data_IF_371362627013
#
_entry.id   IF_371362627013
#
_cell.length_a   1.000
_cell.length_b   1.000
_cell.length_c   1.000
_cell.angle_alpha   90.00
_cell.angle_beta   90.00
_cell.angle_gamma   90.00
#
_symmetry.space_group_name_H-M   'P 1'
#
loop_
_entity.id
_entity.type
_entity.pdbx_description
1 polymer ?
#
# COMPACT_ATOMS: atom_id res chain seq x y z
N UNK A 1 43.73 -26.83 4.61
CA UNK A 1 42.67 -26.01 4.49
C UNK A 1 42.95 -24.48 5.48
N UNK A 2 43.59 -23.59 5.57
CA UNK A 2 43.69 -22.15 5.86
C UNK A 2 42.17 -21.99 6.33
N UNK A 3 41.10 -21.10 7.16
CA UNK A 3 40.28 -20.17 6.89
C UNK A 3 40.45 -19.08 6.49
N UNK A 4 39.97 -18.33 5.02
CA UNK A 4 39.81 -16.70 5.20
C UNK A 4 39.50 -15.88 6.02
N UNK A 5 40.03 -14.91 6.45
CA UNK A 5 40.12 -13.77 6.79
C UNK A 5 39.17 -12.77 6.30
N UNK A 6 38.48 -12.53 7.45
CA UNK A 6 37.37 -11.12 6.88
C UNK A 6 37.31 -10.16 6.93
N UNK A 7 37.27 -9.47 5.81
CA UNK A 7 37.84 -7.70 5.75
C UNK A 7 37.00 -6.65 7.21
N UNK A 8 37.92 -6.06 7.74
CA UNK A 8 37.42 -4.98 8.55
C UNK A 8 36.60 -3.73 7.82
N UNK A 9 35.59 -2.71 8.36
CA UNK A 9 35.39 -1.70 7.41
C UNK A 9 36.53 -0.32 8.42
N UNK A 10 36.87 0.43 7.00
CA UNK A 10 37.46 1.42 7.92
C UNK A 10 36.61 2.45 8.12
N UNK A 11 36.59 2.76 9.09
CA UNK A 11 36.16 4.14 9.44
C UNK A 11 36.97 5.21 8.85
N UNK A 12 35.97 6.60 8.38
CA UNK A 12 35.88 7.43 7.79
C UNK A 12 36.11 8.76 8.51
N UNK A 13 36.96 8.82 9.89
CA UNK A 13 37.72 10.13 10.60
C UNK A 13 37.82 11.54 9.50
N UNK A 14 36.97 12.64 9.64
CA UNK A 14 36.71 13.89 8.42
C UNK A 14 36.57 14.78 9.96
N UNK A 15 37.96 15.18 10.09
CA UNK A 15 38.16 16.65 11.15
C UNK A 15 38.33 17.77 10.05
N UNK A 16 37.22 18.90 10.86
CA UNK A 16 37.17 19.90 10.06
C UNK A 16 37.99 20.73 11.17
N UNK A 17 38.54 21.67 10.77
CA UNK A 17 39.26 22.62 11.05
C UNK A 17 38.49 24.07 10.58
N UNK A 18 38.11 24.60 11.75
CA UNK A 18 37.82 26.13 11.65
C UNK A 18 39.03 26.59 11.93
N UNK A 19 39.16 27.78 10.51
CA UNK A 19 40.02 29.00 11.02
C UNK A 19 39.41 30.21 11.21
N UNK A 20 39.36 30.80 12.16
CA UNK A 20 38.87 32.66 11.96
C UNK A 20 40.26 33.03 11.77
N UNK A 21 39.96 34.29 10.62
CA UNK A 21 40.47 35.57 10.58
C UNK A 21 39.69 36.61 10.40
N UNK A 22 39.91 37.32 11.40
CA UNK A 22 39.70 38.81 11.29
C UNK A 22 40.32 39.50 10.63
N UNK A 23 40.01 40.71 9.55
CA UNK A 23 41.16 41.84 9.12
C UNK A 23 39.79 42.97 8.73
N UNK A 24 40.43 44.32 8.91
CA UNK A 24 39.32 45.27 9.02
C UNK A 24 39.58 46.33 7.61
N UNK A 25 38.84 47.33 7.51
CA UNK A 25 38.61 48.38 6.93
C UNK A 25 39.78 48.74 5.56
N UNK A 26 39.70 49.41 4.21
CA UNK A 26 39.92 50.51 4.16
C UNK A 26 39.22 51.31 2.80
N UNK A 27 38.88 52.21 2.92
CA UNK A 27 38.27 52.96 2.12
C UNK A 27 38.57 53.45 0.73
N UNK A 28 38.67 53.13 -0.41
CA UNK A 28 38.78 54.20 -1.53
C UNK A 28 37.55 54.27 -2.64
N UNK A 29 37.35 55.92 -2.98
CA UNK A 29 36.54 56.20 -4.40
C UNK A 29 37.23 55.81 -5.05
N UNK A 30 36.64 55.17 -6.29
CA UNK A 30 36.76 55.23 -7.47
C UNK A 30 35.86 54.74 -8.05
N UNK A 31 35.06 56.19 -8.94
CA UNK A 31 34.31 56.58 -9.74
C UNK A 31 34.82 55.51 -11.12
N UNK A 32 34.15 55.14 -11.80
CA UNK A 32 34.29 54.14 -12.81
C UNK A 32 32.82 53.99 -13.53
N UNK A 33 32.56 53.55 -14.78
CA UNK A 33 31.11 54.08 -15.72
C UNK A 33 29.92 52.77 -15.62
N UNK A 34 28.87 53.14 -15.68
CA UNK A 34 27.77 52.44 -15.59
C UNK A 34 28.03 51.56 -16.77
N UNK A 35 28.46 50.52 -16.70
CA UNK A 35 27.79 49.21 -17.58
C UNK A 35 26.92 48.75 -16.96
N UNK A 36 25.95 49.27 -18.62
CA UNK A 36 24.70 48.89 -18.68
C UNK A 36 24.48 46.94 -18.93
N UNK A 37 24.64 46.20 -17.97
CA UNK A 37 24.00 44.90 -17.64
C UNK A 37 22.67 44.47 -18.07
N UNK A 38 22.04 44.34 -19.91
CA UNK A 38 20.94 43.79 -19.52
C UNK A 38 20.55 42.55 -18.63
N UNK A 39 19.54 43.09 -18.08
CA UNK A 39 18.68 42.36 -16.78
C UNK A 39 17.81 41.34 -17.90
N UNK A 40 17.70 40.09 -17.39
CA UNK A 40 16.96 39.28 -18.31
C UNK A 40 15.07 39.70 -17.84
N UNK A 41 14.52 39.91 -19.08
CA UNK A 41 13.35 40.35 -18.90
C UNK A 41 12.36 39.39 -18.20
N UNK A 42 12.62 39.64 -17.06
CA UNK A 42 10.90 38.96 -15.94
C UNK A 42 9.92 38.69 -17.19
N UNK A 43 9.48 37.53 -17.82
CA UNK A 43 8.66 37.08 -17.73
C UNK A 43 7.76 38.15 -16.82
N UNK A 44 6.55 38.27 -17.49
CA UNK A 44 5.06 38.84 -16.40
C UNK A 44 5.03 37.62 -15.58
N UNK A 45 4.72 38.03 -14.44
CA UNK A 45 4.05 37.07 -13.42
C UNK A 45 2.85 36.28 -14.67
N UNK A 46 2.93 35.14 -14.51
CA UNK A 46 2.02 34.11 -14.77
C UNK A 46 0.52 34.29 -13.46
N UNK A 47 -0.62 34.90 -14.13
CA UNK A 47 -1.53 35.14 -12.98
C UNK A 47 -1.99 33.89 -12.33
N UNK A 48 -1.19 34.67 -11.16
CA UNK A 48 -1.97 33.14 -10.10
C UNK A 48 -3.05 33.02 -10.07
N UNK A 49 -3.40 31.59 -10.97
CA UNK A 49 -4.77 31.07 -11.40
C UNK A 49 -5.46 31.09 -9.74
N UNK A 50 -6.51 31.77 -10.25
CA UNK A 50 -7.48 31.69 -9.29
C UNK A 50 -8.35 30.36 -9.25
N UNK A 51 -7.87 29.45 -8.08
CA UNK A 51 -8.44 28.37 -7.78
C UNK A 51 -10.33 28.60 -8.38
N UNK A 52 -10.53 28.59 -9.87
CA UNK A 52 -11.86 28.87 -10.09
C UNK A 52 -12.15 26.90 -9.91
N UNK A 53 -13.23 26.92 -9.13
CA UNK A 53 -13.77 25.31 -9.42
C UNK A 53 -14.41 24.92 -10.59
N UNK A 54 -13.95 25.67 -11.35
CA UNK A 54 -14.20 24.98 -12.86
C UNK A 54 -13.34 24.15 -13.25
N UNK A 55 -14.53 23.05 -13.77
CA UNK A 55 -14.24 21.68 -14.37
C UNK A 55 -13.70 22.05 -16.19
N UNK A 56 -12.62 22.22 -16.31
CA UNK A 56 -11.97 22.66 -17.58
C UNK A 56 -11.78 21.62 -18.89
N UNK A 57 -12.41 21.64 -19.85
CA UNK A 57 -12.38 20.32 -20.95
C UNK A 57 -12.12 21.18 -22.37
N UNK A 58 -11.39 19.95 -22.91
CA UNK A 58 -11.25 20.51 -24.43
C UNK A 58 -11.37 19.40 -25.21
N UNK A 59 -11.98 18.79 -26.29
CA UNK A 59 -12.09 18.02 -27.67
C UNK A 59 -12.41 18.69 -28.74
N UNK A 60 -12.14 17.90 -29.27
CA UNK A 60 -12.40 18.13 -31.13
C UNK A 60 -13.84 18.23 -31.46
N UNK A 61 -15.07 18.03 -30.94
CA UNK A 61 -16.77 18.55 -30.90
C UNK A 61 -17.03 18.50 -30.10
N UNK A 62 -17.42 19.63 -29.58
CA UNK A 62 -18.82 19.91 -28.72
C UNK A 62 -20.25 20.35 -28.93
N UNK A 63 -20.97 19.37 -28.30
CA UNK A 63 -22.34 19.49 -28.68
C UNK A 63 -23.21 20.01 -27.50
N UNK A 64 -23.79 20.99 -27.29
CA UNK A 64 -24.68 21.39 -26.04
C UNK A 64 -26.19 21.09 -26.99
N UNK A 65 -26.68 20.28 -25.88
CA UNK A 65 -28.26 20.27 -26.25
C UNK A 65 -29.14 20.88 -25.40
N UNK A 66 -29.55 21.84 -25.46
CA UNK A 66 -30.25 22.88 -24.30
C UNK A 66 -31.62 22.55 -23.88
N UNK A 67 -32.05 21.64 -24.92
CA UNK A 67 -33.67 20.93 -24.20
C UNK A 67 -33.58 20.25 -23.03
N UNK A 68 -32.21 19.28 -23.58
CA UNK A 68 -31.75 18.08 -22.30
C UNK A 68 -30.96 18.65 -21.21
N UNK A 69 -30.28 19.41 -21.08
CA UNK A 69 -29.35 20.30 -20.57
C UNK A 69 -27.67 19.19 -20.62
N UNK A 70 -27.65 18.63 -21.58
CA UNK A 70 -26.54 17.28 -21.90
C UNK A 70 -25.38 18.40 -22.65
N UNK A 71 -24.34 18.19 -22.24
CA UNK A 71 -23.20 18.80 -23.19
C UNK A 71 -22.47 17.28 -23.65
N UNK A 72 -22.42 17.18 -24.83
CA UNK A 72 -21.49 15.72 -25.45
C UNK A 72 -19.80 16.41 -25.68
N UNK A 73 -19.28 15.98 -25.36
CA UNK A 73 -17.94 15.95 -26.32
C UNK A 73 -17.36 14.77 -26.67
N UNK A 74 -16.71 15.09 -27.83
CA UNK A 74 -16.29 14.08 -28.38
C UNK A 74 -14.91 13.68 -29.56
N UNK A 75 -14.14 13.39 -29.36
CA UNK A 75 -12.59 12.84 -29.76
C UNK A 75 -11.50 13.90 -28.59
N UNK A 76 -10.55 12.61 -28.46
CA UNK A 76 -9.94 13.74 -27.64
C UNK A 76 -9.59 14.15 -26.62
N UNK A 77 -11.17 14.15 -25.73
CA UNK A 77 -11.79 14.53 -24.94
C UNK A 77 -10.74 14.54 -23.54
N UNK A 78 -10.24 15.94 -23.13
CA UNK A 78 -9.43 15.97 -22.08
C UNK A 78 -10.41 16.85 -20.98
N UNK A 79 -10.45 16.51 -19.59
CA UNK A 79 -11.46 17.36 -18.46
C UNK A 79 -10.32 17.35 -17.25
N UNK A 80 -10.15 18.28 -16.80
CA UNK A 80 -9.56 18.93 -15.87
C UNK A 80 -9.86 19.22 -14.25
N UNK A 81 -10.01 19.06 -13.39
CA UNK A 81 -10.46 19.46 -11.94
C UNK A 81 -9.42 19.43 -10.89
N UNK A 82 -9.12 21.23 -10.47
CA UNK A 82 -7.84 20.64 -9.60
C UNK A 82 -6.28 19.80 -10.27
N UNK A 83 -6.06 19.33 -9.12
CA UNK A 83 -5.29 18.16 -9.72
C UNK A 83 -5.40 16.91 -10.39
N UNK A 84 -6.60 16.63 -10.79
CA UNK A 84 -7.44 15.17 -11.55
C UNK A 84 -7.36 15.45 -12.88
N UNK A 85 -6.96 15.00 -13.83
CA UNK A 85 -6.98 15.03 -15.25
C UNK A 85 -7.97 13.48 -15.51
N UNK A 86 -9.02 13.82 -16.14
CA UNK A 86 -9.55 12.30 -17.15
C UNK A 86 -9.56 12.58 -18.50
N UNK A 87 -8.52 11.58 -19.16
CA UNK A 87 -8.74 11.07 -20.72
C UNK A 87 -9.64 10.70 -21.20
N UNK A 88 -10.71 10.76 -21.90
CA UNK A 88 -11.89 9.93 -22.64
C UNK A 88 -11.59 9.95 -24.47
N UNK A 89 -12.53 8.89 -25.31
CA UNK A 89 -13.08 9.29 -26.42
C UNK A 89 -14.41 10.27 -26.19
N UNK A 90 -14.91 9.65 -25.52
CA UNK A 90 -16.53 10.97 -25.81
C UNK A 90 -16.78 10.89 -23.80
N UNK A 91 -17.25 12.33 -23.84
CA UNK A 91 -17.89 12.32 -22.68
C UNK A 91 -19.66 13.02 -22.38
N UNK A 92 -20.22 12.47 -21.81
CA UNK A 92 -21.70 13.07 -21.80
C UNK A 92 -21.62 13.66 -20.42
N UNK A 93 -22.04 14.90 -20.18
CA UNK A 93 -22.51 15.86 -18.83
C UNK A 93 -23.68 16.35 -18.60
N UNK A 94 -24.48 15.91 -18.14
CA UNK A 94 -25.69 16.14 -17.74
C UNK A 94 -25.85 16.78 -16.78
N UNK A 95 -25.97 17.99 -17.02
CA UNK A 95 -26.11 19.20 -15.39
C UNK A 95 -27.22 19.59 -15.12
N UNK A 96 -28.22 18.54 -15.26
CA UNK A 96 -29.35 18.54 -14.24
C UNK A 96 -29.33 17.98 -12.87
N UNK A 97 -28.35 16.65 -13.46
CA UNK A 97 -27.84 15.61 -12.16
C UNK A 97 -26.48 15.40 -11.82
N UNK A 98 -25.68 16.57 -12.42
CA UNK A 98 -24.27 16.60 -12.47
C UNK A 98 -23.63 15.74 -12.95
N UNK A 99 -24.00 14.29 -13.55
CA UNK A 99 -23.46 13.15 -13.71
C UNK A 99 -22.38 13.42 -15.01
N UNK A 100 -21.20 13.13 -15.05
CA UNK A 100 -20.18 12.90 -16.31
C UNK A 100 -20.17 11.73 -16.76
N UNK A 101 -20.14 11.02 -18.05
CA UNK A 101 -20.01 10.30 -18.34
C UNK A 101 -19.04 9.87 -19.04
N UNK A 102 -18.12 9.38 -19.07
CA UNK A 102 -16.46 8.80 -19.94
C UNK A 102 -16.56 7.57 -20.44
N UNK A 103 -16.50 7.40 -21.58
CA UNK A 103 -16.65 6.17 -22.86
C UNK A 103 -15.50 6.34 -23.72
N UNK A 104 -14.66 5.22 -23.17
CA UNK A 104 -13.63 5.00 -24.40
C UNK A 104 -12.43 5.12 -24.31
N UNK A 105 -11.44 4.25 -24.12
CA UNK A 105 -9.45 4.51 -24.02
C UNK A 105 -9.37 5.50 -22.79
N UNK A 106 -9.83 5.42 -21.91
CA UNK A 106 -10.24 6.30 -20.68
C UNK A 106 -8.62 6.62 -19.95
N UNK A 107 -8.50 7.84 -19.87
CA UNK A 107 -7.04 7.47 -18.77
C UNK A 107 -7.42 8.40 -17.62
N UNK A 108 -7.44 7.94 -16.30
CA UNK A 108 -8.03 9.30 -15.36
C UNK A 108 -6.49 9.15 -13.98
N UNK A 109 -5.85 10.65 -13.94
CA UNK A 109 -4.91 10.85 -13.12
C UNK A 109 -6.19 11.22 -11.50
N UNK A 110 -5.85 10.41 -10.42
CA UNK A 110 -6.06 10.62 -9.17
C UNK A 110 -5.16 11.69 -8.41
N UNK A 111 -6.14 12.65 -7.29
CA UNK A 111 -4.82 13.88 -6.42
C UNK A 111 -3.97 12.70 -5.50
N UNK A 112 -3.97 11.29 -5.54
CA UNK A 112 -2.77 10.65 -5.03
C UNK A 112 -1.88 10.41 -6.08
N UNK A 113 -2.07 10.84 -7.56
CA UNK A 113 -1.01 10.26 -8.55
C UNK A 113 -1.28 9.30 -9.30
N UNK A 114 -2.15 8.36 -8.52
CA UNK A 114 -2.31 6.86 -8.75
C UNK A 114 -2.72 7.20 -10.83
N UNK A 115 -2.62 6.41 -11.71
CA UNK A 115 -3.54 6.34 -13.09
C UNK A 115 -4.09 5.22 -13.14
N UNK A 116 -5.32 5.60 -13.30
CA UNK A 116 -6.86 4.32 -13.53
C UNK A 116 -7.17 4.53 -15.51
N UNK A 117 -7.02 3.32 -16.05
CA UNK A 117 -7.63 2.61 -17.29
C UNK A 117 -8.80 2.28 -16.77
N UNK A 118 -9.54 2.79 -17.65
CA UNK A 118 -10.82 1.81 -17.97
C UNK A 118 -11.81 2.19 -18.90
N UNK A 119 -12.72 1.38 -19.41
CA UNK A 119 -13.69 1.30 -20.30
C UNK A 119 -14.79 2.65 -20.22
N UNK A 120 -15.37 2.56 -19.11
CA UNK A 120 -16.67 3.56 -19.04
C UNK A 120 -16.30 3.49 -17.06
N UNK A 121 -16.55 4.99 -16.65
CA UNK A 121 -16.22 5.35 -16.04
C UNK A 121 -17.83 6.54 -15.84
N UNK A 122 -18.76 6.49 -14.82
CA UNK A 122 -19.55 7.51 -14.42
C UNK A 122 -18.67 8.37 -13.11
N UNK A 123 -18.69 9.59 -13.39
CA UNK A 123 -17.69 10.60 -12.05
C UNK A 123 -19.11 11.72 -11.85
N UNK A 124 -19.35 12.50 -10.20
CA UNK A 124 -19.89 13.51 -9.70
C UNK A 124 -19.19 14.14 -10.58
N UNK A 125 -19.70 15.71 -10.46
CA UNK A 125 -19.16 16.92 -11.01
C UNK A 125 -18.02 17.39 -10.31
N UNK A 126 -17.61 16.69 -8.87
CA UNK A 126 -16.09 16.89 -8.52
C UNK A 126 -15.10 15.75 -8.80
N UNK A 127 -15.69 15.41 -9.67
CA UNK A 127 -14.92 14.04 -9.97
C UNK A 127 -14.95 12.60 -9.58
N UNK A 128 -15.98 12.93 -8.66
CA UNK A 128 -15.73 11.22 -7.82
C UNK A 128 -16.46 9.99 -8.74
N UNK A 129 -15.84 8.75 -8.63
CA UNK A 129 -16.23 7.84 -9.33
C UNK A 129 -17.58 7.06 -8.81
N UNK A 130 -18.53 7.32 -9.34
CA UNK A 130 -20.04 6.31 -8.64
C UNK A 130 -19.87 4.85 -9.55
N UNK A 131 -19.57 4.49 -10.42
CA UNK A 131 -19.74 3.64 -11.16
C UNK A 131 -18.43 3.56 -12.38
N UNK A 132 -17.38 2.18 -12.39
CA UNK A 132 -16.91 1.81 -12.87
C UNK A 132 -16.57 0.58 -13.56
N UNK A 133 -16.26 0.71 -14.64
CA UNK A 133 -16.26 -0.80 -15.63
C UNK A 133 -14.74 -1.09 -16.46
N UNK A 134 -14.29 -1.90 -16.28
CA UNK A 134 -12.62 -2.71 -16.53
C UNK A 134 -11.64 -1.98 -16.12
N UNK A 135 -11.46 -1.77 -14.97
CA UNK A 135 -11.03 -1.07 -13.82
C UNK A 135 -9.52 -1.49 -13.93
N UNK A 136 -8.27 -0.99 -14.22
CA UNK A 136 -7.15 -1.14 -13.59
C UNK A 136 -6.26 0.02 -13.10
N UNK A 137 -5.85 0.33 -12.31
CA UNK A 137 -5.54 1.21 -11.60
C UNK A 137 -3.66 0.95 -11.15
N UNK A 138 -2.70 1.49 -11.77
CA UNK A 138 -1.27 1.67 -11.46
C UNK A 138 -1.09 2.74 -10.57
N UNK A 139 -0.65 2.01 -9.51
CA UNK A 139 -0.66 2.50 -8.03
C UNK A 139 0.63 3.19 -7.92
N UNK A 140 0.85 4.43 -7.69
CA UNK A 140 2.42 5.70 -8.02
C UNK A 140 3.42 4.78 -6.95
N UNK A 141 3.02 4.03 -5.93
CA UNK A 141 4.28 3.51 -4.96
C UNK A 141 4.13 2.15 -5.37
N UNK A 142 3.74 1.80 -6.84
CA UNK A 142 4.20 0.84 -7.26
C UNK A 142 3.01 -0.08 -6.83
N UNK A 143 3.37 -1.31 -7.56
CA UNK A 143 1.87 -2.24 -7.62
C UNK A 143 1.09 -1.74 -9.07
N UNK A 144 -0.13 -2.90 -9.22
CA UNK A 144 -1.18 -2.51 -9.57
C UNK A 144 -2.45 -3.34 -9.18
N UNK A 145 -3.76 -3.30 -9.21
CA UNK A 145 -4.85 -3.35 -9.06
C UNK A 145 -6.27 -3.46 -10.08
N UNK A 146 -6.41 -4.48 -10.22
CA UNK A 146 -7.58 -4.83 -11.39
C UNK A 146 -8.59 -5.21 -10.89
N UNK A 147 -9.92 -4.73 -11.35
CA UNK A 147 -11.33 -4.98 -11.13
C UNK A 147 -12.12 -5.19 -12.32
N UNK A 148 -13.23 -6.27 -12.36
CA UNK A 148 -14.12 -6.08 -13.66
C UNK A 148 -14.93 -5.02 -13.70
N UNK A 149 -15.24 -4.76 -12.45
CA UNK A 149 -16.24 -3.55 -11.95
C UNK A 149 -16.30 -2.80 -10.52
N UNK A 150 -16.64 -1.74 -10.48
CA UNK A 150 -16.23 -0.70 -8.99
C UNK A 150 -17.98 0.12 -9.21
N UNK A 151 -18.31 0.04 -7.76
CA UNK A 151 -19.29 0.98 -7.20
C UNK A 151 -18.81 1.70 -6.10
N UNK A 152 -19.27 2.93 -5.79
CA UNK A 152 -19.43 3.50 -4.87
C UNK A 152 -20.49 4.59 -4.34
N UNK A 153 -21.05 4.20 -2.97
CA UNK A 153 -22.26 4.51 -2.67
C UNK A 153 -21.89 6.15 -2.05
N UNK A 154 -23.21 7.32 -1.95
CA UNK A 154 -23.15 8.57 -1.22
C UNK A 154 -22.50 8.48 0.00
N UNK A 155 -22.41 7.70 0.65
CA UNK A 155 -21.40 7.02 1.75
C UNK A 155 -20.33 7.15 1.99
N UNK A 156 -19.55 7.13 1.09
CA UNK A 156 -18.09 6.86 -0.06
C UNK A 156 -17.71 5.56 0.42
N UNK A 157 -18.56 4.46 1.02
CA UNK A 157 -18.18 3.05 0.39
C UNK A 157 -17.71 2.39 -0.55
N UNK A 158 -16.74 1.87 -1.46
CA UNK A 158 -16.57 0.97 -2.12
C UNK A 158 -16.78 -0.65 -2.19
N UNK A 159 -17.56 -1.28 -3.59
CA UNK A 159 -17.37 -2.37 -3.52
C UNK A 159 -16.56 -2.42 -5.12
N UNK A 160 -16.11 -2.98 -5.02
CA UNK A 160 -14.84 -4.25 -6.45
C UNK A 160 -15.41 -5.31 -6.14
N UNK A 161 -16.43 -5.72 -7.65
CA UNK A 161 -16.13 -7.32 -8.34
C UNK A 161 -15.07 -7.54 -9.08
N UNK A 162 -15.08 -8.84 -8.92
CA UNK A 162 -13.43 -10.04 -9.43
C UNK A 162 -12.16 -9.19 -9.40
N UNK A 163 -11.64 -8.99 -8.08
CA UNK A 163 -10.58 -7.77 -7.82
C UNK A 163 -9.03 -8.86 -8.02
N UNK A 164 -7.84 -8.50 -8.94
CA UNK A 164 -7.04 -8.92 -8.43
C UNK A 164 -5.77 -7.75 -8.23
N UNK A 165 -4.96 -8.32 -7.20
CA UNK A 165 -4.10 -7.41 -6.88
C UNK A 165 -2.93 -7.95 -6.71
N UNK A 166 -1.21 -7.20 -7.12
CA UNK A 166 -0.22 -7.79 -7.47
C UNK A 166 0.69 -6.35 -7.41
N UNK A 167 1.92 -6.58 -5.96
CA UNK A 167 3.00 -5.72 -5.74
C UNK A 167 3.70 -6.02 -7.08
N UNK A 168 3.67 -6.38 -8.23
CA UNK A 168 4.68 -6.15 -9.63
C UNK A 168 4.09 -4.72 -10.13
N UNK A 169 5.66 -4.00 -9.75
CA UNK A 169 4.96 -2.77 -10.51
C UNK A 169 5.21 -2.40 -12.25
N UNK A 170 4.34 -1.98 -12.58
CA UNK A 170 4.58 -1.61 -13.99
C UNK A 170 5.59 -0.52 -14.73
N UNK A 171 6.96 -1.01 -14.53
CA UNK A 171 7.85 -0.21 -15.15
C UNK A 171 7.87 -0.10 -16.38
N UNK A 172 7.82 -0.77 -17.51
CA UNK A 172 7.54 -0.89 -18.78
C UNK A 172 6.75 -1.58 -19.63
N UNK A 173 7.10 -1.73 -21.06
CA UNK A 173 6.66 -2.48 -21.87
C UNK A 173 6.86 -4.18 -21.75
N UNK A 174 7.93 -4.11 -21.31
CA UNK A 174 8.91 -5.64 -21.27
C UNK A 174 8.55 -6.23 -19.38
N UNK A 175 8.68 -5.24 -18.97
CA UNK A 175 8.81 -5.16 -17.10
C UNK A 175 7.90 -5.60 -16.39
N UNK A 176 6.90 -5.56 -16.42
CA UNK A 176 5.40 -6.66 -15.85
C UNK A 176 5.08 -7.53 -16.57
N UNK A 177 4.91 -9.05 -16.68
CA UNK A 177 4.23 -10.12 -17.08
C UNK A 177 2.72 -9.60 -17.11
N UNK A 178 1.44 -9.99 -18.09
CA UNK A 178 0.38 -9.59 -17.68
C UNK A 178 -0.11 -10.81 -17.25
N UNK A 179 0.63 -11.96 -16.45
CA UNK A 179 0.51 -12.89 -15.57
C UNK A 179 1.57 -12.08 -14.22
N UNK A 180 1.51 -11.63 -13.22
CA UNK A 180 2.55 -11.78 -11.93
C UNK A 180 3.20 -13.50 -11.79
N UNK A 181 4.06 -13.00 -11.23
CA UNK A 181 4.58 -14.51 -10.10
C UNK A 181 3.44 -14.29 -9.22
N UNK A 182 3.13 -13.70 -8.66
CA UNK A 182 1.84 -13.98 -7.53
C UNK A 182 1.15 -12.91 -7.78
N UNK A 183 0.01 -13.12 -7.13
CA UNK A 183 -1.35 -11.91 -7.09
C UNK A 183 -2.31 -12.40 -6.17
N UNK A 184 -3.00 -11.27 -5.40
CA UNK A 184 -4.13 -11.88 -4.43
C UNK A 184 -5.42 -11.66 -5.53
N UNK A 185 -6.20 -12.82 -5.44
CA UNK A 185 -7.33 -12.58 -6.05
C UNK A 185 -8.82 -12.06 -5.08
N UNK A 186 -9.77 -11.92 -5.46
CA UNK A 186 -11.07 -11.93 -4.36
C UNK A 186 -11.87 -11.93 -5.23
N UNK A 187 -12.88 -12.50 -4.91
CA UNK A 187 -14.56 -12.36 -5.68
C UNK A 187 -15.52 -11.03 -5.65
N UNK A 188 -15.11 -10.39 -4.17
CA UNK A 188 -15.51 -8.83 -4.01
C UNK A 188 -14.51 -8.38 -2.92
N UNK A 189 -14.11 -7.08 -2.76
CA UNK A 189 -13.77 -6.39 -2.15
C UNK A 189 -14.41 -5.27 -1.49
N UNK A 190 -15.03 -4.94 -0.37
CA UNK A 190 -15.57 -4.01 0.33
C UNK A 190 -15.08 -3.06 0.82
N UNK A 191 -14.73 -1.75 0.60
CA UNK A 191 -13.84 -0.57 1.44
C UNK A 191 -15.02 0.25 2.35
N UNK A 192 -15.16 0.08 3.72
CA UNK A 192 -15.96 1.16 4.42
C UNK A 192 -15.51 2.46 4.94
N UNK A 193 -16.12 3.47 4.64
CA UNK A 193 -15.51 4.70 4.68
C UNK A 193 -14.89 5.04 5.70
N UNK A 194 -15.90 5.24 6.53
CA UNK A 194 -16.51 5.14 8.00
C UNK A 194 -15.44 4.81 8.98
N UNK A 195 -15.37 3.14 8.91
CA UNK A 195 -14.22 2.59 9.87
C UNK A 195 -13.44 2.17 8.97
N UNK A 196 -12.80 3.21 7.76
CA UNK A 196 -11.38 3.09 6.85
C UNK A 196 -11.02 1.76 6.95
N UNK A 197 -11.81 0.62 6.29
CA UNK A 197 -11.55 -0.80 6.45
C UNK A 197 -11.96 -1.46 5.18
N UNK A 198 -10.93 -2.42 4.36
CA UNK A 198 -11.17 -3.32 3.66
C UNK A 198 -10.82 -4.38 3.99
N UNK A 199 -12.40 -5.10 3.67
CA UNK A 199 -12.67 -6.40 3.76
C UNK A 199 -12.85 -7.26 2.64
N UNK A 200 -12.45 -8.29 2.28
CA UNK A 200 -12.07 -9.18 0.91
C UNK A 200 -13.17 -10.87 1.37
N UNK A 201 -13.72 -10.93 0.18
CA UNK A 201 -14.61 -12.41 0.42
C UNK A 201 -14.00 -12.68 -0.98
N UNK A 202 -13.97 -14.40 -0.42
CA UNK A 202 -12.97 -14.98 -1.34
C UNK A 202 -11.49 -14.84 -1.54
N UNK A 203 -11.07 -14.20 -1.40
CA UNK A 203 -9.59 -13.86 -1.34
C UNK A 203 -8.66 -15.35 -1.36
N UNK A 204 -7.59 -14.75 -2.13
CA UNK A 204 -6.94 -16.73 -2.49
C UNK A 204 -5.56 -15.83 -2.71
N UNK A 205 -4.76 -16.26 -2.21
CA UNK A 205 -3.61 -16.22 -3.07
C UNK A 205 -3.06 -16.88 -4.21
N UNK A 206 -2.39 -16.89 -5.45
CA UNK A 206 -2.90 -17.46 -6.39
C UNK A 206 -0.61 -16.85 -6.68
N UNK A 207 -0.05 -18.36 -7.10
CA UNK A 207 1.16 -17.88 -7.64
C UNK A 207 1.38 -18.91 -8.85
N UNK A 208 2.27 -18.26 -9.85
CA UNK A 208 1.88 -18.25 -11.72
C UNK A 208 0.67 -18.94 -11.44
N UNK A 209 -0.03 -18.18 -11.64
CA UNK A 209 -1.58 -18.16 -12.15
C UNK A 209 -2.32 -19.43 -11.38
N UNK A 210 -1.80 -20.07 -10.49
CA UNK A 210 -2.01 -21.08 -9.66
C UNK A 210 -2.73 -20.89 -8.05
N UNK A 211 -4.19 -21.04 -7.97
CA UNK A 211 -4.35 -20.71 -6.50
C UNK A 211 -3.94 -21.56 -5.33
N UNK A 212 -3.17 -20.96 -4.37
CA UNK A 212 -2.46 -21.81 -3.73
C UNK A 212 -2.79 -21.95 -2.35
N UNK A 213 -3.31 -20.59 -2.13
CA UNK A 213 -4.00 -20.33 -0.24
C UNK A 213 -5.03 -19.60 -0.55
N UNK A 214 -5.93 -19.48 0.50
CA UNK A 214 -7.27 -19.07 0.34
C UNK A 214 -6.91 -17.93 1.72
N UNK A 215 -7.73 -17.02 2.02
CA UNK A 215 -7.29 -15.99 2.85
C UNK A 215 -8.85 -15.69 3.61
N UNK A 216 -9.11 -16.47 4.63
CA UNK A 216 -10.96 -16.01 4.94
C UNK A 216 -10.41 -15.20 6.06
N UNK A 217 -11.22 -13.86 5.43
CA UNK A 217 -11.34 -13.12 6.83
C UNK A 217 -10.19 -12.17 6.58
N UNK A 218 -9.94 -12.39 5.37
CA UNK A 218 -8.61 -11.05 5.21
C UNK A 218 -9.31 -9.70 5.13
N UNK A 219 -8.76 -8.85 5.89
CA UNK A 219 -9.12 -7.54 5.84
C UNK A 219 -8.30 -6.46 6.23
N UNK A 220 -8.38 -5.45 5.74
CA UNK A 220 -6.56 -4.39 6.56
C UNK A 220 -7.64 -2.99 6.45
N UNK A 221 -6.87 -1.81 7.40
CA UNK A 221 -7.12 -0.90 7.32
C UNK A 221 -6.68 0.03 6.65
N UNK A 222 -7.46 1.32 5.80
CA UNK A 222 -6.48 1.91 5.29
C UNK A 222 -5.60 3.20 5.64
N UNK A 223 -5.77 3.09 7.30
CA UNK A 223 -5.26 4.52 7.97
C UNK A 223 -3.90 3.60 8.72
N UNK A 224 -3.81 2.74 8.10
CA UNK A 224 -2.32 1.46 9.10
C UNK A 224 -3.11 1.80 10.50
N UNK A 225 -4.02 1.53 10.96
CA UNK A 225 -4.28 1.09 12.51
C UNK A 225 -4.46 -0.45 12.48
N UNK A 226 -4.04 -0.63 13.53
CA UNK A 226 -3.75 -2.46 14.25
C UNK A 226 -5.52 -2.69 14.02
N UNK A 227 -5.81 -4.14 13.66
CA UNK A 227 -7.28 -4.41 14.13
C UNK A 227 -6.84 -5.89 14.25
N UNK A 228 -8.13 -6.25 15.01
CA UNK A 228 -8.35 -7.91 15.51
C UNK A 228 -8.49 -8.90 14.39
N UNK A 229 -8.13 -9.56 14.40
CA UNK A 229 -8.47 -10.69 13.07
C UNK A 229 -6.92 -11.44 13.05
N UNK A 230 -7.28 -12.91 12.07
CA UNK A 230 -6.46 -13.49 11.63
C UNK A 230 -5.14 -12.91 11.06
N UNK A 231 -3.91 -13.09 10.97
CA UNK A 231 -2.89 -12.68 10.58
C UNK A 231 -2.28 -13.32 9.31
N UNK A 232 -1.81 -12.91 8.35
CA UNK A 232 -1.50 -14.10 7.05
C UNK A 232 -0.13 -14.65 7.88
N UNK A 233 -0.54 -16.40 7.37
CA UNK A 233 0.27 -17.38 8.18
C UNK A 233 1.76 -17.04 7.68
N UNK A 234 2.61 -17.51 8.25
CA UNK A 234 4.04 -17.40 8.51
C UNK A 234 4.85 -18.81 7.88
N UNK A 235 5.06 -18.66 6.72
CA UNK A 235 5.83 -20.33 6.22
C UNK A 235 7.05 -20.13 6.42
N UNK A 236 8.01 -20.56 7.11
CA UNK A 236 9.70 -21.46 7.43
C UNK A 236 9.77 -22.68 7.03
N UNK A 237 11.13 -22.50 6.34
CA UNK A 237 12.15 -23.78 6.28
C UNK A 237 13.62 -23.85 6.86
N UNK A 238 13.50 -24.35 8.87
CA UNK A 238 14.84 -24.92 8.71
C UNK A 238 15.35 -26.42 9.10
N UNK A 239 16.70 -26.05 9.31
CA UNK A 239 17.59 -28.09 9.11
C UNK A 239 16.98 -27.97 10.51
N UNK A 240 16.66 -27.34 12.01
CA UNK A 240 16.37 -27.93 13.31
C UNK A 240 14.97 -28.14 13.07
N UNK A 241 14.02 -27.56 12.41
CA UNK A 241 12.46 -28.00 12.83
C UNK A 241 12.00 -28.07 11.82
N UNK A 242 12.66 -28.07 10.43
CA UNK A 242 11.88 -28.70 9.67
C UNK A 242 11.03 -27.51 8.84
N UNK A 243 9.75 -28.07 8.04
CA UNK A 243 9.02 -27.10 7.56
C UNK A 243 8.11 -26.46 8.55
N UNK A 244 7.48 -25.20 8.58
CA UNK A 244 7.12 -24.56 9.98
C UNK A 244 6.05 -23.31 9.33
N UNK A 245 4.76 -23.69 9.86
CA UNK A 245 3.26 -22.60 9.61
C UNK A 245 2.83 -22.35 10.94
N UNK A 246 3.20 -21.07 11.06
CA UNK A 246 2.29 -20.40 12.00
C UNK A 246 1.31 -19.80 11.93
N UNK A 247 0.41 -19.68 12.59
CA UNK A 247 -0.93 -18.81 12.26
C UNK A 247 -1.16 -17.84 13.95
N UNK A 248 -1.48 -16.76 13.49
CA UNK A 248 -1.47 -15.97 14.55
C UNK A 248 -2.82 -14.85 14.58
N UNK A 249 -3.18 -15.35 16.07
CA UNK A 249 -4.53 -14.69 16.20
C UNK A 249 -4.56 -12.75 17.10
N UNK A 250 -4.32 -12.13 16.21
CA UNK A 250 -4.36 -10.74 16.88
C UNK A 250 -5.09 -10.06 17.16
N UNK A 251 -5.72 -9.81 18.69
CA UNK A 251 -6.30 -9.00 19.31
C UNK A 251 -5.71 -7.58 19.94
N UNK A 252 -6.50 -7.11 19.14
CA UNK A 252 -6.48 -5.29 19.76
C UNK A 252 -7.28 -5.35 20.73
N UNK A 253 -6.97 -5.01 22.42
CA UNK A 253 -7.86 -5.20 23.18
C UNK A 253 -8.19 -3.17 23.76
N UNK A 254 -6.92 -2.45 23.63
CA UNK A 254 -7.04 -1.41 23.05
C UNK A 254 -6.03 -0.97 22.87
N UNK A 255 -6.45 0.63 22.33
CA UNK A 255 -4.96 1.49 21.83
C UNK A 255 -3.76 1.58 22.71
N UNK A 256 -3.63 0.87 23.82
CA UNK A 256 -2.55 1.20 24.43
C UNK A 256 -1.68 -0.46 24.99
N UNK A 257 -2.80 -1.83 23.83
CA UNK A 257 -2.69 -3.37 24.73
C UNK A 257 -2.61 -3.61 23.87
N UNK A 258 -2.32 -5.03 23.39
CA UNK A 258 -2.83 -6.25 22.30
C UNK A 258 -1.88 -7.18 23.12
N UNK A 259 -2.81 -8.66 22.27
CA UNK A 259 -2.29 -10.04 22.69
C UNK A 259 -1.94 -10.64 21.24
N UNK A 260 -1.20 -11.07 21.30
CA UNK A 260 -0.89 -12.15 19.98
C UNK A 260 -0.93 -13.36 20.01
N UNK A 261 -1.69 -13.98 20.03
CA UNK A 261 -1.93 -16.00 20.21
C UNK A 261 -1.29 -16.43 18.78
N UNK A 262 -0.37 -16.96 18.62
CA UNK A 262 0.64 -18.01 17.52
C UNK A 262 0.35 -19.53 17.86
N UNK A 263 0.24 -19.90 16.78
CA UNK A 263 0.15 -21.61 16.88
C UNK A 263 1.08 -21.73 16.23
N UNK A 264 2.24 -22.59 16.41
CA UNK A 264 3.20 -23.01 14.75
C UNK A 264 2.94 -24.63 15.33
N UNK A 265 3.01 -25.19 13.91
CA UNK A 265 3.33 -26.64 13.78
C UNK A 265 5.05 -27.09 12.67
N UNK A 266 5.70 -28.02 13.34
CA UNK A 266 6.82 -28.14 12.38
C UNK A 266 6.40 -29.13 12.28
N UNK A 267 7.43 -29.72 11.12
CA UNK A 267 7.78 -30.83 10.73
C UNK A 267 8.73 -31.89 11.62
N UNK A 268 9.61 -30.89 12.33
CA UNK A 268 10.84 -31.92 12.47
C UNK A 268 10.77 -31.41 14.15
N UNK A 269 9.60 -30.90 15.10
CA UNK A 269 9.53 -31.25 16.42
C UNK A 269 8.32 -30.92 16.63
N UNK A 270 7.87 -30.83 17.69
CA UNK A 270 6.93 -30.64 18.46
C UNK A 270 6.14 -29.51 18.44
N UNK A 271 4.41 -29.45 18.37
CA UNK A 271 3.66 -28.15 17.92
C UNK A 271 4.05 -26.86 18.98
N UNK A 272 4.15 -25.59 19.03
CA UNK A 272 4.07 -24.70 20.41
C UNK A 272 3.04 -23.81 19.99
N UNK A 273 2.60 -22.69 21.19
CA UNK A 273 1.56 -22.21 21.27
C UNK A 273 2.54 -20.85 22.22
N UNK A 274 2.64 -20.01 21.29
CA UNK A 274 2.81 -18.51 21.66
C UNK A 274 2.12 -17.38 22.23
N UNK A 275 2.30 -17.14 23.26
CA UNK A 275 1.28 -15.48 23.60
C UNK A 275 2.33 -14.61 23.88
N UNK A 276 1.87 -13.37 23.45
CA UNK A 276 2.20 -12.33 22.76
C UNK A 276 1.29 -10.82 23.69
N UNK A 277 1.89 -10.61 24.88
CA UNK A 277 1.18 -9.22 25.30
C UNK A 277 2.16 -8.05 25.45
N UNK A 278 1.52 -7.42 24.48
CA UNK A 278 2.50 -5.87 24.82
C UNK A 278 1.16 -4.56 25.47
N UNK A 279 2.20 -3.95 26.17
CA UNK A 279 1.13 -2.94 27.26
C UNK A 279 2.06 -1.50 27.35
N UNK A 280 1.41 -0.55 26.59
CA UNK A 280 2.03 0.76 26.90
C UNK A 280 1.07 1.46 28.22
N UNK A 281 2.29 2.29 29.19
CA UNK A 281 1.46 2.73 30.16
C UNK A 281 2.15 3.85 30.17
N UNK A 282 1.88 4.70 31.30
CA UNK A 282 1.94 6.31 31.49
C UNK A 282 3.61 6.13 32.12
N UNK A 283 4.24 4.49 32.88
CA UNK A 283 5.16 4.69 33.25
C UNK A 283 6.23 3.82 32.36
N UNK A 284 5.98 3.19 31.01
CA UNK A 284 6.47 2.93 30.31
C UNK A 284 5.74 2.00 29.17
N UNK A 285 6.41 0.93 28.36
CA UNK A 285 6.30 -0.34 27.55
C UNK A 285 6.80 -1.41 28.42
N UNK A 286 6.15 -2.29 28.34
CA UNK A 286 6.60 -3.65 28.32
C UNK A 286 5.75 -4.93 27.33
N UNK A 287 6.35 -6.00 28.05
CA UNK A 287 6.20 -7.31 26.83
C UNK A 287 6.19 -8.42 27.17
N UNK A 288 5.13 -8.97 27.38
CA UNK A 288 5.26 -10.45 28.05
C UNK A 288 5.60 -11.40 26.95
N UNK A 289 6.06 -12.31 26.64
CA UNK A 289 5.88 -13.38 26.08
C UNK A 289 6.00 -14.76 26.90
N UNK A 290 4.69 -15.65 26.73
CA UNK A 290 4.30 -17.31 26.96
C UNK A 290 4.54 -18.12 25.81
N UNK A 291 5.36 -18.88 26.08
CA UNK A 291 5.41 -20.54 25.23
C UNK A 291 5.20 -21.50 25.85
N UNK A 292 3.88 -22.58 25.17
CA UNK A 292 3.95 -23.96 25.73
C UNK A 292 3.87 -24.79 24.87
N UNK A 293 4.45 -26.10 24.98
CA UNK A 293 4.59 -27.27 24.02
C UNK A 293 4.36 -28.04 25.00
N UNK A 294 4.07 -29.52 23.88
CA UNK A 294 3.79 -30.49 25.07
C UNK A 294 4.91 -31.71 24.25
N UNK A 295 5.74 -31.90 25.03
CA UNK A 295 6.53 -32.64 24.58
C UNK A 295 7.17 -33.82 25.97
N UNK A 296 7.72 -35.50 25.20
CA UNK A 296 8.56 -36.21 26.01
C UNK A 296 9.74 -35.77 26.78
N UNK A 297 9.82 -36.23 27.82
CA UNK A 297 11.13 -36.74 28.75
C UNK A 297 11.80 -37.60 28.29
N UNK A 298 13.30 -37.60 28.22
CA UNK A 298 14.27 -38.69 27.85
C UNK A 298 14.67 -38.67 29.41
N UNK A 299 14.44 -39.55 30.29
CA UNK A 299 15.18 -39.81 31.71
C UNK A 299 16.52 -39.91 31.05
N UNK A 300 17.00 -39.39 32.07
CA UNK A 300 18.88 -39.14 32.15
C UNK A 300 19.34 -40.33 33.23
N UNK A 301 19.39 -41.71 32.98
CA UNK A 301 19.85 -43.03 33.83
C UNK A 301 19.31 -44.19 33.92
N UNK A 302 18.08 -44.14 32.88
CA UNK A 302 17.90 -45.49 32.44
C UNK A 302 18.81 -46.25 31.65
N UNK A 303 19.18 -47.42 31.49
CA UNK A 303 19.52 -48.21 30.60
C UNK A 303 18.70 -48.90 29.74
N UNK A 304 19.23 -48.44 28.02
CA UNK A 304 18.93 -48.69 26.61
C UNK A 304 17.85 -49.54 26.37
N UNK A 305 17.74 -50.48 27.46
CA UNK A 305 16.81 -51.85 27.77
C UNK A 305 15.41 -51.64 28.05
N UNK A 306 14.94 -50.81 28.15
CA UNK A 306 13.65 -50.46 28.14
C UNK A 306 12.91 -49.27 27.31
N UNK A 307 12.21 -49.76 27.03
CA UNK A 307 11.60 -48.73 25.99
C UNK A 307 10.08 -48.09 26.71
N UNK A 308 10.75 -47.63 27.79
CA UNK A 308 9.49 -46.70 28.43
C UNK A 308 8.96 -45.52 27.13
N UNK A 309 8.35 -45.37 26.87
CA UNK A 309 7.18 -44.65 26.02
C UNK A 309 7.02 -43.10 26.99
N UNK A 310 8.17 -42.27 27.31
CA UNK A 310 8.37 -40.98 27.89
C UNK A 310 6.33 -40.31 27.97
N UNK A 311 5.95 -40.32 29.29
CA UNK A 311 4.75 -39.42 29.47
C UNK A 311 5.44 -38.12 28.79
N UNK A 312 4.11 -37.91 27.83
CA UNK A 312 3.93 -36.50 27.53
C UNK A 312 3.52 -35.38 28.36
N UNK A 313 4.23 -34.55 28.86
CA UNK A 313 3.93 -33.41 29.14
C UNK A 313 4.17 -31.81 28.94
N UNK A 314 3.20 -31.32 28.93
CA UNK A 314 3.13 -29.66 29.13
C UNK A 314 4.48 -28.71 29.78
N UNK A 315 5.47 -28.16 28.58
CA UNK A 315 6.27 -27.41 29.04
C UNK A 315 6.13 -26.04 28.52
N UNK A 316 7.08 -25.14 28.92
CA UNK A 316 6.57 -23.75 28.92
C UNK A 316 7.59 -22.99 29.61
N UNK A 317 7.83 -21.88 29.27
CA UNK A 317 8.37 -20.69 29.64
C UNK A 317 7.91 -19.23 29.50
N UNK A 318 8.39 -18.07 30.64
CA UNK A 318 7.57 -17.22 30.34
C UNK A 318 9.16 -15.76 30.32
N UNK A 319 8.81 -15.17 29.65
CA UNK A 319 9.93 -13.89 29.29
C UNK A 319 9.09 -12.38 29.19
N UNK A 320 10.02 -11.82 30.27
CA UNK A 320 9.26 -10.53 30.66
C UNK A 320 10.46 -9.68 29.95
#
# INVERSE_FOLDING_TARGET
>A
MQPARRPQPQALDRRLRLAHMFATSLIALAACPALAQEAPMASPPGDEASVDDQVRFEADKVQYDGNAEKVRAEGNVVLRHDTQTVRADNVTWDRESGQILATGNIRMVDDDGNIVYTDSVELTDEFKAGAIEDLLVVLRTGGRLAAERGTRDESGNMTLDYVAYSGCAVEDENGCPRKPSWEVTAARVYFDAKEKRVKYKGATLRMFGIPVLPLPGLGHTSDFRAETGLLIPDFRLGAANGAEISETWYWRIADNRDLALTGTFYTGSLPMLTGKYRHLTNLGAFQITGYATRSGRIPLGTSLTETTVGEQRWRGYIEA
#
